data_IF_745429694930
#
_entry.id   IF_745429694930
#
_cell.length_a   1.000
_cell.length_b   1.000
_cell.length_c   1.000
_cell.angle_alpha   90.00
_cell.angle_beta   90.00
_cell.angle_gamma   90.00
#
_symmetry.space_group_name_H-M   'P 1'
#
loop_
_entity.id
_entity.type
_entity.pdbx_description
1 polymer ?
#
# COMPACT_ATOMS: atom_id res chain seq x y z
N UNK A 1 5.42 -1.68 -1.12
CA UNK A 1 4.93 -1.14 0.35
C UNK A 1 4.37 0.07 0.39
N UNK A 2 3.20 0.38 0.68
CA UNK A 2 2.12 1.91 0.82
C UNK A 2 2.33 2.42 1.69
N UNK A 3 2.21 3.79 1.40
CA UNK A 3 2.54 4.76 2.73
C UNK A 3 0.85 6.07 2.59
N UNK A 4 0.66 6.23 3.46
CA UNK A 4 -0.79 7.31 4.14
C UNK A 4 -0.28 8.45 3.33
N UNK A 5 -1.33 8.87 2.25
CA UNK A 5 -1.88 9.72 1.40
C UNK A 5 -2.78 10.66 2.44
N UNK A 6 -3.74 10.13 2.71
CA UNK A 6 -4.66 11.06 3.20
C UNK A 6 -5.52 10.08 4.46
N UNK A 7 -5.95 10.61 5.46
CA UNK A 7 -6.68 10.12 6.58
C UNK A 7 -8.06 10.72 6.70
N UNK A 8 -9.10 9.57 6.92
CA UNK A 8 -10.78 10.59 6.96
C UNK A 8 -11.25 9.53 8.33
N UNK A 9 -12.22 10.45 8.77
CA UNK A 9 -12.85 9.64 10.41
C UNK A 9 -13.15 7.89 9.38
N UNK A 10 -13.38 7.58 8.79
CA UNK A 10 -14.07 6.24 9.12
C UNK A 10 -12.59 5.70 7.48
N UNK A 11 -12.03 6.18 7.01
CA UNK A 11 -11.02 5.69 5.96
C UNK A 11 -10.07 6.12 5.89
N UNK A 12 -8.67 5.41 5.48
CA UNK A 12 -7.42 5.90 5.31
C UNK A 12 -7.10 5.71 3.67
N UNK A 13 -6.48 6.29 3.00
CA UNK A 13 -6.15 6.34 1.39
C UNK A 13 -4.45 6.22 1.63
N UNK A 14 -3.77 5.36 1.29
CA UNK A 14 -2.85 4.43 1.05
C UNK A 14 -2.15 4.62 -0.56
N UNK A 15 -0.89 5.37 -0.76
CA UNK A 15 -0.48 5.31 -1.84
C UNK A 15 0.37 4.29 -2.06
N UNK A 16 1.52 3.96 -3.07
CA UNK A 16 2.52 3.20 -3.15
C UNK A 16 3.83 4.16 -2.63
N UNK A 17 4.50 4.10 -1.71
CA UNK A 17 6.15 4.49 -1.87
C UNK A 17 6.86 5.42 -2.62
N UNK A 18 6.32 4.86 -3.50
CA UNK A 18 7.22 5.04 -5.24
C UNK A 18 6.03 6.28 -5.80
N UNK A 19 4.89 6.67 -5.25
CA UNK A 19 4.27 7.68 -5.99
C UNK A 19 5.19 8.92 -5.74
N UNK A 20 5.85 9.57 -4.82
CA UNK A 20 6.20 10.35 -4.69
C UNK A 20 7.58 10.59 -5.81
N UNK A 21 7.89 9.70 -6.37
CA UNK A 21 8.88 9.44 -7.41
C UNK A 21 8.81 10.13 -8.78
N UNK A 22 9.29 11.18 -8.69
CA UNK A 22 8.45 11.81 -10.42
C UNK A 22 9.10 10.88 -11.40
N UNK A 23 10.02 10.51 -11.96
CA UNK A 23 10.25 9.54 -13.04
C UNK A 23 9.45 7.76 -12.70
N UNK A 24 9.35 7.82 -11.75
CA UNK A 24 8.54 6.36 -11.55
C UNK A 24 7.24 6.37 -10.63
N UNK A 25 6.37 7.48 -10.90
CA UNK A 25 5.01 7.91 -9.78
C UNK A 25 4.48 6.61 -10.16
N UNK A 26 4.26 5.64 -8.99
CA UNK A 26 3.37 4.63 -9.23
C UNK A 26 2.38 5.12 -8.60
N UNK A 27 0.99 4.49 -9.78
CA UNK A 27 -0.23 4.82 -9.19
C UNK A 27 -1.20 3.92 -8.81
N UNK A 28 -0.53 3.10 -8.34
CA UNK A 28 -1.23 1.85 -7.44
C UNK A 28 -1.87 2.45 -5.76
N UNK A 29 -2.70 2.59 -5.57
CA UNK A 29 -3.48 2.88 -4.41
C UNK A 29 -4.70 2.03 -3.59
N UNK A 30 -4.64 1.71 -2.18
CA UNK A 30 -5.74 1.41 -1.77
C UNK A 30 -6.25 1.89 -0.72
N UNK A 31 -7.36 1.46 -0.11
CA UNK A 31 -8.28 1.95 0.59
C UNK A 31 -8.55 1.32 1.95
N UNK A 32 -7.98 1.64 3.34
CA UNK A 32 -8.26 0.85 4.52
C UNK A 32 -9.72 1.43 5.06
N UNK A 33 -10.96 0.74 5.51
CA UNK A 33 -11.75 1.13 6.23
C UNK A 33 -11.74 0.85 7.82
N UNK A 34 -12.46 1.73 8.60
CA UNK A 34 -12.44 1.24 10.16
C UNK A 34 -12.78 -0.36 10.17
N UNK A 35 -13.33 -0.80 9.26
CA UNK A 35 -14.40 -2.54 9.31
C UNK A 35 -13.21 -2.94 9.59
N UNK A 36 -11.74 -2.76 8.92
CA UNK A 36 -10.09 -3.89 8.74
C UNK A 36 -10.64 -4.04 6.91
N UNK A 37 -11.90 -3.78 6.42
CA UNK A 37 -11.83 -4.06 5.23
C UNK A 37 -10.73 -2.94 4.23
N UNK A 38 -10.21 -3.81 3.17
CA UNK A 38 -8.92 -3.22 2.15
C UNK A 38 -9.83 -3.03 0.93
N UNK A 39 -9.57 -2.09 0.40
CA UNK A 39 -10.59 -1.78 -1.37
C UNK A 39 -9.12 -1.77 -1.90
N UNK A 40 -8.36 -2.54 -2.58
CA UNK A 40 -7.27 -1.98 -3.66
C UNK A 40 -8.27 -1.19 -4.92
N UNK A 41 -7.05 -0.53 -5.65
CA UNK A 41 -7.44 -0.05 -6.74
C UNK A 41 -7.38 -0.72 -8.24
N UNK A 42 -8.02 -0.43 -8.67
CA UNK A 42 -7.17 -1.21 -10.03
C UNK A 42 -6.24 -0.92 -11.03
N UNK A 43 -5.62 -0.17 -10.45
CA UNK A 43 -4.43 0.51 -10.47
C UNK A 43 -3.08 -0.72 -10.25
N UNK A 44 -2.80 -1.13 -11.26
CA UNK A 44 -1.34 -2.08 -10.39
C UNK A 44 -0.18 -1.13 -10.34
N UNK A 45 0.95 -1.82 -9.60
CA UNK A 45 2.03 -1.18 -10.00
C UNK A 45 3.26 -1.16 -10.60
N UNK A 46 3.72 -0.11 -11.26
CA UNK A 46 4.64 0.31 -12.23
C UNK A 46 6.07 -0.23 -12.10
N UNK A 47 6.18 -0.88 -11.41
CA UNK A 47 7.55 -0.76 -10.97
C UNK A 47 7.48 -2.24 -10.42
N UNK A 48 8.74 -3.03 -9.86
CA UNK A 48 9.04 -4.33 -9.08
C UNK A 48 8.64 -3.99 -8.12
N UNK A 49 7.94 -4.92 -7.51
CA UNK A 49 8.23 -5.25 -6.24
C UNK A 49 9.50 -5.55 -5.50
N UNK A 50 9.91 -4.75 -4.59
CA UNK A 50 11.19 -5.06 -4.15
C UNK A 50 10.55 -6.25 -3.62
N UNK A 51 10.93 -7.31 -3.55
CA UNK A 51 10.13 -8.26 -2.59
C UNK A 51 11.51 -8.21 -1.05
N UNK A 52 10.84 -7.88 -0.13
CA UNK A 52 10.74 -7.39 1.15
C UNK A 52 10.50 -9.04 1.62
N UNK A 53 11.71 -9.67 1.82
CA UNK A 53 11.51 -11.03 2.20
C UNK A 53 10.36 -10.93 3.44
N UNK A 54 9.42 -11.23 3.21
CA UNK A 54 8.31 -11.37 3.75
C UNK A 54 9.10 -12.07 5.05
N UNK A 55 9.04 -11.01 6.52
CA UNK A 55 9.60 -11.79 7.41
C UNK A 55 8.49 -12.74 8.22
N UNK A 56 8.81 -14.01 7.33
CA UNK A 56 7.84 -15.39 7.96
C UNK A 56 7.63 -15.00 9.75
N UNK A 57 6.40 -14.60 9.63
CA UNK A 57 6.18 -14.19 11.23
C UNK A 57 6.78 -15.75 11.87
N UNK A 58 7.93 -15.85 12.88
CA UNK A 58 7.94 -17.14 13.42
C UNK A 58 6.77 -17.75 14.42
N UNK A 59 5.74 -18.54 14.01
CA UNK A 59 5.08 -19.05 14.54
C UNK A 59 5.89 -19.61 15.74
N UNK A 60 6.16 -19.44 16.71
CA UNK A 60 6.81 -20.00 17.96
C UNK A 60 6.23 -21.48 18.31
N UNK A 61 6.32 -22.51 18.51
CA UNK A 61 6.05 -24.02 18.75
C UNK A 61 5.60 -23.55 19.80
#
# INVERSE_FOLDING_TARGET
>A
MYTVERKYLTTINWVCAKNGNVKLRCPARCVTNSNRSIKLSHRKHNHPSNLYQMHKSRTRP
#
